data_IF_221081421487
#
_entry.id   IF_221081421487
#
_cell.length_a   1.000
_cell.length_b   1.000
_cell.length_c   1.000
_cell.angle_alpha   90.00
_cell.angle_beta   90.00
_cell.angle_gamma   90.00
#
_symmetry.space_group_name_H-M   'P 1'
#
loop_
_entity.id
_entity.type
_entity.pdbx_description
1 polymer ?
#
# COMPACT_ATOMS: atom_id res chain seq x y z
N UNK A 1 -0.77 -21.79 68.73
CA UNK A 1 -1.75 -21.56 68.09
C UNK A 1 -2.08 -20.56 66.58
N UNK A 2 -2.20 -20.97 65.55
CA UNK A 2 -2.75 -20.68 64.20
C UNK A 2 -1.65 -19.55 63.50
N UNK A 3 -1.17 -19.14 62.59
CA UNK A 3 -1.34 -20.10 61.93
C UNK A 3 -2.17 -19.08 60.68
N UNK A 4 -2.22 -18.81 59.95
CA UNK A 4 -2.64 -18.57 58.21
C UNK A 4 -3.48 -17.42 58.09
N UNK A 5 -3.69 -16.96 57.14
CA UNK A 5 -3.18 -16.73 55.81
C UNK A 5 -3.42 -15.26 54.99
N UNK A 6 -1.76 -14.60 54.89
CA UNK A 6 -2.06 -13.66 53.44
C UNK A 6 -2.07 -14.59 52.05
N UNK A 7 -3.74 -14.67 51.82
CA UNK A 7 -4.37 -15.24 50.98
C UNK A 7 -4.24 -14.33 49.81
N UNK A 8 -3.22 -14.25 48.60
CA UNK A 8 -3.59 -14.04 46.88
C UNK A 8 -4.47 -12.90 46.62
N UNK A 9 -3.11 -11.60 46.55
CA UNK A 9 -3.56 -10.75 45.78
C UNK A 9 -2.95 -11.12 44.20
N UNK A 10 -2.47 -12.31 43.82
CA UNK A 10 -1.87 -13.06 42.31
C UNK A 10 -3.05 -13.67 41.53
N UNK A 11 -3.62 -13.06 41.00
CA UNK A 11 -4.82 -13.49 39.97
C UNK A 11 -5.12 -12.48 39.04
N UNK A 12 -5.01 -11.91 38.58
CA UNK A 12 -5.31 -10.82 37.33
C UNK A 12 -4.28 -10.38 35.99
N UNK A 13 -3.07 -10.75 35.82
CA UNK A 13 -2.28 -10.00 34.95
C UNK A 13 -1.80 -11.04 33.97
N UNK A 14 -2.32 -11.55 33.37
CA UNK A 14 -3.23 -12.50 32.34
C UNK A 14 -4.21 -12.08 31.80
N UNK A 15 -4.54 -11.92 30.74
CA UNK A 15 -3.75 -11.32 29.37
C UNK A 15 -4.51 -10.43 28.98
N UNK A 16 -3.51 -8.72 28.21
CA UNK A 16 -3.79 -8.16 27.25
C UNK A 16 -2.83 -8.03 25.93
N UNK A 17 -3.57 -9.36 25.30
CA UNK A 17 -2.82 -9.30 23.95
C UNK A 17 -3.38 -8.30 23.06
N UNK A 18 -3.06 -7.69 22.95
CA UNK A 18 -3.65 -6.38 21.85
C UNK A 18 -2.94 -7.09 20.90
N UNK A 19 -3.64 -7.92 20.18
CA UNK A 19 -3.51 -7.90 18.72
C UNK A 19 -3.88 -7.12 17.70
N UNK A 20 -2.56 -6.33 17.38
CA UNK A 20 -2.74 -5.54 16.51
C UNK A 20 -3.07 -5.95 15.05
N UNK A 21 -4.40 -6.08 14.91
CA UNK A 21 -5.07 -6.43 13.33
C UNK A 21 -4.83 -5.29 12.45
N UNK A 22 -3.81 -4.90 11.95
CA UNK A 22 -3.45 -3.96 10.59
C UNK A 22 -4.74 -4.05 10.11
N UNK A 23 -5.55 -3.14 9.57
CA UNK A 23 -6.38 -2.69 8.98
C UNK A 23 -6.36 -3.28 7.81
N UNK A 24 -7.50 -4.02 6.93
CA UNK A 24 -7.12 -4.73 5.59
C UNK A 24 -7.45 -4.05 4.82
N UNK A 25 -6.91 -3.31 3.71
CA UNK A 25 -7.16 -2.59 2.46
C UNK A 25 -8.04 -2.92 2.23
N UNK A 26 -9.79 -1.78 1.95
CA UNK A 26 -11.02 -2.42 1.30
C UNK A 26 -10.86 -1.62 0.31
N UNK A 27 -11.01 -2.16 -1.13
CA UNK A 27 -11.24 -1.35 -2.47
C UNK A 27 -12.59 -1.20 -2.44
N UNK A 28 -13.32 -0.28 -3.02
CA UNK A 28 -14.16 0.18 -3.63
C UNK A 28 -14.41 -1.11 -5.00
N UNK A 29 -15.92 -1.49 -4.78
CA UNK A 29 -16.17 -2.54 -5.48
C UNK A 29 -16.62 -1.26 -6.94
N UNK A 30 -15.70 -1.02 -7.72
CA UNK A 30 -16.66 -0.13 -9.41
C UNK A 30 -16.82 -0.86 -10.01
N UNK A 31 -18.09 -1.10 -10.23
CA UNK A 31 -19.10 -1.44 -11.33
C UNK A 31 -18.79 -1.41 -12.60
N UNK A 32 -18.98 -2.29 -13.48
CA UNK A 32 -17.95 -2.38 -14.60
C UNK A 32 -18.76 -1.62 -15.87
N UNK A 33 -17.96 -0.65 -16.45
CA UNK A 33 -18.66 0.16 -17.35
C UNK A 33 -19.30 -0.46 -18.41
N UNK A 34 -20.63 -1.02 -18.90
CA UNK A 34 -21.40 -1.72 -20.00
C UNK A 34 -22.26 -0.63 -20.81
N UNK A 35 -21.63 0.78 -20.44
CA UNK A 35 -22.36 2.18 -20.77
C UNK A 35 -21.95 2.69 -21.48
N UNK A 36 -21.98 3.42 -22.68
CA UNK A 36 -21.67 5.04 -23.52
C UNK A 36 -21.62 5.98 -22.65
N UNK A 37 -22.71 5.93 -21.73
CA UNK A 37 -23.67 7.33 -20.81
C UNK A 37 -22.44 7.69 -20.15
N UNK A 38 -22.11 8.88 -20.51
CA UNK A 38 -21.36 9.91 -19.91
C UNK A 38 -21.20 9.76 -18.35
N UNK A 39 -22.27 10.00 -17.51
CA UNK A 39 -22.41 10.06 -15.76
C UNK A 39 -22.19 8.47 -15.91
N UNK A 40 -21.97 7.33 -16.37
CA UNK A 40 -21.81 6.18 -15.39
C UNK A 40 -20.36 6.19 -16.19
N UNK A 41 -19.67 6.24 -16.80
CA UNK A 41 -18.14 6.84 -17.32
C UNK A 41 -17.70 7.33 -16.03
N UNK A 42 -18.14 8.86 -15.79
CA UNK A 42 -17.93 9.79 -14.97
C UNK A 42 -17.60 8.89 -13.63
N UNK A 43 -18.74 8.41 -13.17
CA UNK A 43 -18.73 7.55 -11.94
C UNK A 43 -17.74 6.18 -11.84
N UNK A 44 -18.23 5.46 -13.04
CA UNK A 44 -16.90 4.66 -12.93
C UNK A 44 -15.68 5.09 -12.42
N UNK A 45 -14.98 6.07 -13.43
CA UNK A 45 -13.78 6.48 -13.58
C UNK A 45 -13.25 7.25 -11.84
N UNK A 46 -14.54 7.85 -11.10
CA UNK A 46 -13.94 8.44 -10.18
C UNK A 46 -14.12 7.17 -9.22
N UNK A 47 -14.61 6.49 -9.30
CA UNK A 47 -14.35 4.81 -8.32
C UNK A 47 -13.16 4.43 -8.41
N UNK A 48 -12.55 4.51 -9.43
CA UNK A 48 -11.16 3.92 -9.44
C UNK A 48 -10.35 4.83 -9.02
N UNK A 49 -10.22 6.45 -9.31
CA UNK A 49 -9.42 7.51 -8.72
C UNK A 49 -9.74 7.06 -6.77
N UNK A 50 -10.59 6.69 -6.35
CA UNK A 50 -10.70 6.74 -4.73
C UNK A 50 -9.86 5.46 -4.49
N UNK A 51 -9.48 4.18 -5.47
CA UNK A 51 -8.89 3.07 -5.64
C UNK A 51 -7.70 3.61 -5.47
N UNK A 52 -7.17 4.06 -6.26
CA UNK A 52 -5.86 4.74 -6.76
C UNK A 52 -5.50 5.37 -5.46
N UNK A 53 -6.19 6.00 -5.27
CA UNK A 53 -5.43 7.50 -3.50
C UNK A 53 -5.98 6.34 -2.43
N UNK A 54 -6.41 5.35 -2.12
CA UNK A 54 -6.17 4.08 -0.92
C UNK A 54 -5.12 3.51 -1.51
N UNK A 55 -4.70 3.01 -2.43
CA UNK A 55 -3.68 2.21 -3.07
C UNK A 55 -1.88 2.78 -2.78
N UNK A 56 -2.28 4.17 -3.02
CA UNK A 56 -1.21 5.07 -2.86
C UNK A 56 -0.53 5.29 -1.52
N UNK A 57 -2.00 5.48 -0.55
CA UNK A 57 -1.38 5.60 0.82
C UNK A 57 -1.04 4.36 1.67
N UNK A 58 -1.60 3.39 0.89
CA UNK A 58 -1.16 2.15 1.84
C UNK A 58 0.07 1.80 1.08
N UNK A 59 0.85 1.62 -0.05
CA UNK A 59 2.11 1.73 -0.94
C UNK A 59 3.21 2.94 0.13
N UNK A 60 2.66 3.83 0.29
CA UNK A 60 3.28 4.88 1.06
C UNK A 60 3.71 4.59 2.62
N UNK A 61 2.87 3.84 2.97
CA UNK A 61 2.95 3.35 4.58
C UNK A 61 4.46 2.30 4.37
N UNK A 62 4.04 1.38 3.39
CA UNK A 62 5.44 0.47 3.44
C UNK A 62 6.63 1.31 3.10
N UNK A 63 6.48 2.35 1.74
CA UNK A 63 7.52 2.54 1.72
C UNK A 63 8.34 3.62 2.76
N UNK A 64 7.43 4.17 3.11
CA UNK A 64 8.08 4.86 4.88
C UNK A 64 8.74 4.03 5.70
N UNK A 65 7.98 2.50 6.12
CA UNK A 65 8.55 1.66 7.22
C UNK A 65 10.17 1.69 6.41
N UNK A 66 10.06 1.26 5.16
CA UNK A 66 11.36 0.81 4.95
C UNK A 66 12.71 1.57 4.64
N UNK A 67 12.46 2.95 4.38
CA UNK A 67 13.25 4.43 4.15
C UNK A 67 13.29 4.23 5.65
N UNK A 68 12.44 3.89 7.11
CA UNK A 68 12.96 4.27 8.54
C UNK A 68 14.06 2.85 8.98
N UNK A 69 13.72 1.63 8.69
CA UNK A 69 14.46 0.48 8.65
C UNK A 69 15.81 0.85 8.33
N UNK A 70 15.81 1.08 7.33
CA UNK A 70 17.71 1.64 6.31
C UNK A 70 18.06 2.57 7.30
N UNK A 71 17.75 3.67 7.38
CA UNK A 71 18.23 4.39 8.10
C UNK A 71 18.43 4.27 9.51
N UNK A 72 17.79 3.65 10.18
CA UNK A 72 18.35 2.59 11.26
C UNK A 72 19.99 1.84 11.03
N UNK A 73 19.50 0.76 10.49
CA UNK A 73 20.74 0.00 9.58
C UNK A 73 21.70 0.60 9.42
N UNK A 74 21.74 2.12 8.40
CA UNK A 74 22.60 2.77 8.70
C UNK A 74 23.53 3.27 9.30
N UNK A 75 22.47 3.84 10.74
CA UNK A 75 23.31 4.21 12.07
C UNK A 75 24.19 3.34 12.66
N UNK A 76 23.52 1.88 12.71
CA UNK A 76 23.97 0.64 13.33
C UNK A 76 25.58 0.23 12.59
N UNK A 77 25.13 0.40 10.87
CA UNK A 77 26.48 -0.24 10.35
C UNK A 77 27.27 0.72 9.61
N UNK A 78 26.98 1.91 9.70
CA UNK A 78 27.25 3.00 8.92
C UNK A 78 27.86 2.55 7.50
N UNK A 79 26.45 1.87 6.82
CA UNK A 79 26.58 1.66 5.68
C UNK A 79 25.76 3.06 4.57
N UNK A 80 26.59 3.84 4.14
CA UNK A 80 25.65 5.16 3.79
C UNK A 80 24.82 4.82 2.38
N UNK A 81 25.92 3.97 1.85
CA UNK A 81 25.41 3.56 0.77
C UNK A 81 23.66 3.44 -0.01
N UNK A 82 23.21 2.62 0.87
CA UNK A 82 21.70 1.74 1.18
C UNK A 82 20.61 2.30 0.89
N UNK A 83 20.49 3.75 2.00
CA UNK A 83 19.42 4.43 1.66
C UNK A 83 19.34 5.62 0.39
N UNK A 84 20.36 5.94 -0.49
CA UNK A 84 20.32 7.05 -1.39
C UNK A 84 19.39 5.78 -2.83
N UNK A 85 20.32 4.57 -3.01
CA UNK A 85 19.61 3.25 -3.71
C UNK A 85 18.13 2.80 -3.64
N UNK A 86 17.90 2.82 -2.23
CA UNK A 86 16.79 2.43 -2.08
C UNK A 86 15.53 3.67 -2.23
N UNK A 87 15.99 5.05 -2.18
CA UNK A 87 15.14 6.13 -2.47
C UNK A 87 15.19 5.93 -3.88
N UNK A 88 16.56 6.16 -4.63
CA UNK A 88 16.32 6.37 -5.72
C UNK A 88 15.64 5.10 -6.85
N UNK A 89 15.47 3.76 -6.50
CA UNK A 89 14.97 2.73 -6.74
C UNK A 89 12.84 3.09 -6.85
N UNK A 90 12.49 3.83 -5.71
CA UNK A 90 11.12 4.36 -5.64
C UNK A 90 10.63 5.47 -6.66
N UNK A 91 11.78 6.08 -6.99
CA UNK A 91 11.76 7.34 -8.26
C UNK A 91 11.62 6.72 -9.53
N UNK A 92 12.31 5.81 -9.91
CA UNK A 92 12.49 4.76 -10.63
C UNK A 92 11.83 4.07 -11.11
N UNK A 93 10.62 3.37 -10.09
CA UNK A 93 9.60 2.44 -9.97
C UNK A 93 8.42 3.27 -10.31
N UNK A 94 8.24 4.52 -9.54
CA UNK A 94 7.42 5.51 -10.36
C UNK A 94 7.18 6.16 -11.42
N UNK A 95 8.15 6.64 -12.54
CA UNK A 95 8.35 6.72 -13.32
C UNK A 95 8.43 5.75 -14.38
N UNK A 96 8.34 4.36 -13.93
CA UNK A 96 8.10 3.03 -14.91
C UNK A 96 6.89 2.80 -14.90
N UNK A 97 6.13 3.01 -13.79
CA UNK A 97 4.74 2.97 -13.68
C UNK A 97 3.75 4.11 -14.64
N UNK A 98 4.13 5.29 -14.65
CA UNK A 98 3.81 6.60 -15.30
C UNK A 98 3.67 6.24 -16.25
N UNK A 99 5.04 6.14 -16.97
CA UNK A 99 5.17 5.97 -19.10
C UNK A 99 4.67 4.59 -19.41
N UNK A 100 4.67 3.54 -18.45
CA UNK A 100 4.32 2.45 -18.71
C UNK A 100 2.42 2.56 -18.79
N UNK A 101 1.80 3.47 -18.08
CA UNK A 101 0.17 3.18 -18.02
C UNK A 101 0.17 4.68 -19.17
N UNK A 102 0.70 5.61 -19.05
CA UNK A 102 0.73 6.78 -20.40
C UNK A 102 0.77 5.95 -21.58
N UNK A 103 1.68 5.34 -22.08
CA UNK A 103 1.84 4.86 -23.60
C UNK A 103 0.52 3.85 -23.48
N UNK A 104 -0.54 2.96 -22.89
CA UNK A 104 -1.34 2.32 -22.91
C UNK A 104 -2.54 3.34 -23.08
N UNK A 105 -2.94 4.36 -22.15
CA UNK A 105 -3.36 5.33 -22.54
C UNK A 105 -3.47 6.13 -24.04
N UNK A 106 -2.53 6.24 -24.43
CA UNK A 106 -2.10 6.84 -26.24
C UNK A 106 -3.05 5.67 -27.22
N UNK A 107 -2.22 4.98 -26.66
CA UNK A 107 -3.09 3.03 -27.50
C UNK A 107 -4.64 3.32 -28.04
N UNK A 108 -5.18 3.96 -26.93
CA UNK A 108 -6.78 4.13 -26.74
C UNK A 108 -7.32 5.01 -27.54
N UNK A 109 -6.61 6.02 -27.88
CA UNK A 109 -6.80 7.23 -28.49
C UNK A 109 -7.62 7.27 -30.34
N UNK A 110 -8.72 7.84 -30.48
CA UNK A 110 -9.43 8.80 -29.64
C UNK A 110 -10.53 8.48 -28.72
N UNK A 111 -10.39 7.50 -28.13
CA UNK A 111 -11.71 7.24 -27.21
C UNK A 111 -10.70 7.44 -26.28
N UNK A 112 -11.57 8.23 -25.29
CA UNK A 112 -10.96 8.99 -23.94
C UNK A 112 -11.68 8.51 -22.88
N UNK A 113 -12.44 8.02 -22.97
CA UNK A 113 -12.97 6.91 -21.78
C UNK A 113 -12.33 5.90 -21.77
N UNK A 114 -12.59 4.95 -22.53
CA UNK A 114 -11.45 3.93 -22.69
C UNK A 114 -10.23 4.03 -22.43
N UNK A 115 -9.87 5.33 -22.97
CA UNK A 115 -7.91 5.66 -22.15
C UNK A 115 -8.07 5.90 -20.44
N UNK A 116 -8.70 6.79 -20.49
CA UNK A 116 -8.75 7.04 -19.39
C UNK A 116 -9.16 5.38 -17.92
N UNK A 117 -10.48 4.88 -18.46
CA UNK A 117 -9.94 2.83 -17.88
C UNK A 117 -8.98 2.82 -18.02
N UNK A 118 -8.11 2.27 -18.79
CA UNK A 118 -6.97 1.47 -19.05
C UNK A 118 -5.72 2.61 -18.51
N UNK A 119 -5.72 3.60 -18.46
CA UNK A 119 -4.75 4.31 -17.61
C UNK A 119 -4.94 3.82 -15.73
N UNK A 120 -6.32 4.38 -15.40
CA UNK A 120 -6.62 3.90 -14.13
C UNK A 120 -6.35 2.22 -13.32
N UNK A 121 -7.18 1.58 -14.75
CA UNK A 121 -6.60 0.36 -14.09
C UNK A 121 -4.94 -0.43 -13.86
N UNK A 122 -4.25 0.32 -15.27
CA UNK A 122 -2.79 0.49 -15.06
C UNK A 122 -2.24 0.48 -13.68
N UNK A 123 -2.64 1.83 -13.72
CA UNK A 123 -2.12 2.20 -11.89
C UNK A 123 -2.38 1.11 -10.65
N UNK A 124 -3.59 1.09 -10.47
CA UNK A 124 -3.94 0.00 -9.81
C UNK A 124 -2.95 -1.28 -9.47
N UNK A 125 -2.65 -2.08 -10.72
CA UNK A 125 -2.18 -3.20 -10.46
C UNK A 125 -0.96 -2.84 -10.01
N UNK A 126 -0.11 -2.06 -10.92
CA UNK A 126 1.17 -1.58 -10.43
C UNK A 126 1.38 -1.31 -8.80
N UNK A 127 0.76 -0.81 -8.16
CA UNK A 127 0.81 -0.11 -6.98
C UNK A 127 0.98 -1.36 -6.10
N UNK A 128 -0.39 -1.97 -6.39
CA UNK A 128 -1.06 -3.46 -5.79
C UNK A 128 0.02 -4.57 -6.05
N UNK A 129 0.87 -4.77 -6.87
CA UNK A 129 2.38 -5.45 -7.37
C UNK A 129 3.78 -4.80 -6.73
N UNK A 130 4.03 -3.58 -6.54
CA UNK A 130 4.54 -3.14 -5.69
C UNK A 130 4.38 -2.88 -4.35
N UNK A 131 3.50 -2.50 -3.74
CA UNK A 131 2.96 -3.01 -2.42
C UNK A 131 3.17 -4.06 -1.85
N UNK A 132 2.83 -5.39 -2.80
CA UNK A 132 3.24 -6.75 -2.67
C UNK A 132 4.77 -6.99 -2.45
N UNK A 133 5.46 -6.45 -3.22
CA UNK A 133 6.98 -6.93 -3.13
C UNK A 133 7.36 -5.86 -1.69
N UNK A 134 6.74 -4.82 -1.72
CA UNK A 134 7.67 -4.09 -0.30
C UNK A 134 6.65 -5.03 0.78
N UNK A 135 6.09 -5.34 0.73
CA UNK A 135 4.93 -6.29 1.86
C UNK A 135 6.22 -7.73 2.10
N UNK A 136 6.59 -8.42 1.09
CA UNK A 136 7.52 -9.68 1.21
C UNK A 136 8.95 -9.36 1.56
N UNK A 137 9.17 -8.51 1.86
CA UNK A 137 10.65 -7.57 2.49
C UNK A 137 10.43 -7.58 3.39
N UNK A 138 9.68 -7.60 4.16
CA UNK A 138 9.01 -7.74 5.80
C UNK A 138 8.41 -8.82 6.32
N UNK A 139 7.83 -9.73 5.22
CA UNK A 139 7.99 -11.54 6.13
C UNK A 139 9.02 -12.62 5.57
N UNK A 140 10.27 -12.01 5.34
CA UNK A 140 11.19 -12.65 4.97
C UNK A 140 12.58 -12.75 5.82
N UNK A 141 12.06 -11.44 6.87
CA UNK A 141 12.69 -10.89 8.28
C UNK A 141 11.91 -11.39 9.18
#
# INVERSE_FOLDING_TARGET
>A
MNRTNKTLCFLSLLTLSLSAQAARLTLQQCEHLNSDHPEKAKRYLMCLDGNIELLERERKTWVTKLVMDTENLQKETGNSQLLPIIQRSFINQERYMEDACRWRYLKQMPNATMAAKIYKRCKIEFIKQHTQELQADFMIQ
#
